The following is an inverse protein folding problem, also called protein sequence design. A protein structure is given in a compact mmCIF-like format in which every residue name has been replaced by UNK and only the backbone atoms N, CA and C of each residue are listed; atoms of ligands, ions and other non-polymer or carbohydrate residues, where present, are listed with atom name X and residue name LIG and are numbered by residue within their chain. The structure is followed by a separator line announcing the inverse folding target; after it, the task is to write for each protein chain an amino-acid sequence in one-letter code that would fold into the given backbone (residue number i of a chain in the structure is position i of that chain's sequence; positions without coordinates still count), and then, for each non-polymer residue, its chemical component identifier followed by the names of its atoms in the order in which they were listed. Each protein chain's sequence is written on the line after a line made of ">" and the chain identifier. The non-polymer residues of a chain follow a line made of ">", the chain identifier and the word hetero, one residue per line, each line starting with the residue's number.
data_IF_031172693756
#
_entry.id   IF_031172693756
#
_cell.length_a   1.000
_cell.length_b   1.000
_cell.length_c   1.000
_cell.angle_alpha   90.00
_cell.angle_beta   90.00
_cell.angle_gamma   90.00
#
_symmetry.space_group_name_H-M   'P 1'
#
loop_
_entity.id
_entity.type
_entity.pdbx_description
1 polymer ?
2 non-polymer ?
3 water ?
#
# COMPACT_ATOMS: atom_id res chain seq x y z
N UNK A 2 1.43 33.13 -4.89
CA UNK A 2 1.53 31.80 -4.19
C UNK A 2 1.19 31.89 -2.67
N UNK A 3 2.18 31.70 -1.79
CA UNK A 3 1.92 31.29 -0.41
C UNK A 3 2.55 32.23 0.66
N UNK A 4 1.73 32.71 1.64
CA UNK A 4 2.33 33.72 2.53
C UNK A 4 2.99 33.09 3.78
N UNK A 5 4.08 32.36 3.56
CA UNK A 5 4.82 31.72 4.66
C UNK A 5 6.34 31.85 4.52
N UNK A 6 7.00 32.11 5.66
CA UNK A 6 8.45 32.34 5.72
C UNK A 6 9.22 31.01 5.76
N UNK A 7 10.53 31.08 5.49
CA UNK A 7 11.35 29.89 5.24
C UNK A 7 11.86 29.17 6.51
N UNK A 8 11.69 27.85 6.55
CA UNK A 8 12.10 27.04 7.70
C UNK A 8 13.36 26.19 7.43
N UNK A 9 13.95 25.66 8.50
CA UNK A 9 14.81 24.47 8.37
C UNK A 9 13.82 23.34 8.36
N UNK A 10 13.95 22.43 7.40
CA UNK A 10 13.00 21.34 7.21
C UNK A 10 12.84 20.43 8.42
N UNK A 11 13.89 20.31 9.22
CA UNK A 11 13.83 19.56 10.48
C UNK A 11 13.56 20.43 11.74
N UNK A 12 13.49 21.76 11.59
CA UNK A 12 12.83 22.58 12.62
C UNK A 12 11.32 22.34 12.58
N UNK A 13 10.90 21.36 13.38
CA UNK A 13 9.51 20.93 13.41
C UNK A 13 8.52 21.89 14.09
N UNK A 14 8.99 22.98 14.71
CA UNK A 14 8.06 23.97 15.25
C UNK A 14 7.68 24.95 14.13
N UNK A 15 8.70 25.34 13.35
CA UNK A 15 8.57 26.24 12.21
C UNK A 15 7.71 25.58 11.13
N UNK A 16 7.91 24.28 10.93
CA UNK A 16 7.18 23.56 9.88
C UNK A 16 5.68 23.42 10.14
N UNK A 17 5.34 23.12 11.41
CA UNK A 17 3.97 23.01 11.91
C UNK A 17 3.22 24.34 11.73
N UNK A 18 3.88 25.42 12.10
CA UNK A 18 3.36 26.76 12.02
C UNK A 18 3.29 27.29 10.59
N UNK A 19 4.15 26.78 9.72
CA UNK A 19 4.16 27.15 8.29
C UNK A 19 3.05 26.42 7.55
N UNK A 20 2.92 25.13 7.82
CA UNK A 20 1.77 24.39 7.30
C UNK A 20 0.51 25.08 7.76
N UNK A 21 0.45 25.44 9.04
CA UNK A 21 -0.77 26.04 9.58
C UNK A 21 -1.14 27.29 8.77
N UNK A 22 -0.18 28.17 8.60
CA UNK A 22 -0.43 29.47 8.05
C UNK A 22 -0.65 29.42 6.52
N UNK A 23 -0.18 28.35 5.90
CA UNK A 23 -0.27 28.19 4.44
C UNK A 23 -1.55 27.54 3.98
N UNK A 24 -2.19 26.78 4.89
CA UNK A 24 -3.40 25.99 4.56
C UNK A 24 -4.53 26.73 3.83
N UNK A 25 -5.06 27.85 4.37
CA UNK A 25 -6.26 28.38 3.69
C UNK A 25 -6.02 28.68 2.21
N UNK A 26 -4.84 29.20 1.89
CA UNK A 26 -4.47 29.59 0.54
C UNK A 26 -4.18 28.37 -0.32
N UNK A 27 -3.60 27.34 0.30
CA UNK A 27 -3.27 26.12 -0.42
C UNK A 27 -4.59 25.41 -0.83
N UNK A 28 -5.49 25.26 0.13
CA UNK A 28 -6.76 24.55 -0.07
C UNK A 28 -7.81 25.39 -0.80
N UNK A 29 -7.51 26.66 -1.04
CA UNK A 29 -8.29 27.47 -1.98
C UNK A 29 -7.89 27.15 -3.42
N UNK A 30 -6.78 26.42 -3.60
CA UNK A 30 -6.36 25.98 -4.92
C UNK A 30 -5.27 26.84 -5.54
N UNK A 31 -4.34 26.20 -6.22
CA UNK A 31 -3.28 26.91 -6.95
C UNK A 31 -3.18 26.32 -8.34
N UNK A 32 -3.93 26.87 -9.32
CA UNK A 32 -4.00 26.17 -10.62
C UNK A 32 -2.65 25.97 -11.39
N UNK A 33 -1.62 26.78 -11.19
CA UNK A 33 -0.36 26.49 -11.92
C UNK A 33 0.65 25.57 -11.25
N UNK A 34 0.37 25.24 -9.99
CA UNK A 34 1.03 24.13 -9.34
C UNK A 34 0.04 23.01 -9.59
N UNK A 35 -0.02 21.95 -8.82
CA UNK A 35 -1.04 20.95 -9.23
C UNK A 35 -2.30 21.00 -8.40
N UNK A 36 -2.61 22.19 -7.87
CA UNK A 36 -3.43 22.22 -6.65
C UNK A 36 -4.89 22.59 -6.94
N UNK A 37 -5.79 21.59 -6.94
CA UNK A 37 -7.24 21.85 -6.93
C UNK A 37 -7.72 22.44 -5.62
N UNK A 38 -8.97 22.88 -5.69
CA UNK A 38 -9.71 23.28 -4.55
C UNK A 38 -9.76 22.02 -3.69
N UNK A 39 -9.31 22.16 -2.45
CA UNK A 39 -9.35 21.06 -1.50
C UNK A 39 -10.35 21.24 -0.39
N UNK A 40 -11.15 22.29 -0.52
CA UNK A 40 -12.28 22.54 0.37
C UNK A 40 -13.26 23.48 -0.35
N UNK A 41 -14.31 22.98 -1.00
CA UNK A 41 -14.71 21.57 -0.95
C UNK A 41 -13.84 20.73 -1.88
N UNK A 42 -13.48 19.55 -1.40
CA UNK A 42 -12.71 18.56 -2.16
C UNK A 42 -13.60 17.55 -2.90
N UNK A 43 -13.49 17.47 -4.22
CA UNK A 43 -14.24 16.42 -4.96
C UNK A 43 -13.50 15.09 -4.91
N UNK A 44 -14.21 14.06 -4.47
CA UNK A 44 -13.67 12.73 -4.38
C UNK A 44 -14.14 11.94 -5.58
N UNK A 45 -13.25 11.10 -6.06
CA UNK A 45 -13.49 10.20 -7.16
C UNK A 45 -14.51 9.16 -6.67
N UNK A 46 -15.36 8.71 -7.57
CA UNK A 46 -16.36 7.78 -7.16
C UNK A 46 -15.68 6.53 -6.66
N UNK A 47 -16.20 5.89 -5.61
CA UNK A 47 -15.60 4.62 -5.21
C UNK A 47 -16.67 3.66 -4.69
N UNK A 48 -16.21 2.44 -4.44
CA UNK A 48 -17.06 1.35 -4.06
C UNK A 48 -16.28 0.44 -3.17
N UNK A 49 -16.96 -0.17 -2.20
CA UNK A 49 -16.30 -1.20 -1.43
C UNK A 49 -17.23 -2.31 -0.95
N UNK A 50 -16.62 -3.44 -0.58
CA UNK A 50 -17.34 -4.63 -0.12
C UNK A 50 -16.54 -5.10 1.06
N UNK A 51 -17.04 -4.76 2.25
CA UNK A 51 -16.34 -4.89 3.50
C UNK A 51 -17.26 -5.39 4.61
N UNK A 52 -16.81 -6.40 5.38
CA UNK A 52 -17.59 -6.93 6.50
C UNK A 52 -19.06 -7.11 6.17
N UNK A 53 -19.36 -7.51 4.94
CA UNK A 53 -20.75 -7.74 4.55
C UNK A 53 -21.60 -6.54 4.08
N UNK A 54 -21.03 -5.31 4.10
CA UNK A 54 -21.65 -4.10 3.52
C UNK A 54 -21.12 -3.86 2.12
N UNK A 55 -22.01 -3.75 1.14
CA UNK A 55 -21.61 -3.32 -0.22
C UNK A 55 -21.93 -1.85 -0.30
N UNK A 56 -20.91 -1.01 -0.50
CA UNK A 56 -21.12 0.43 -0.39
C UNK A 56 -20.50 1.25 -1.52
N UNK A 57 -21.30 2.10 -2.20
CA UNK A 57 -20.82 3.06 -3.17
C UNK A 57 -21.05 4.55 -2.73
N UNK A 58 -20.04 5.39 -2.96
CA UNK A 58 -20.22 6.84 -2.91
C UNK A 58 -19.83 7.50 -4.26
N UNK A 59 -20.82 8.20 -4.82
CA UNK A 59 -20.69 8.95 -6.04
C UNK A 59 -20.82 10.45 -5.82
N UNK A 60 -20.16 11.20 -6.69
CA UNK A 60 -19.85 12.60 -6.47
C UNK A 60 -19.60 12.94 -4.98
N UNK A 61 -18.60 12.29 -4.40
CA UNK A 61 -18.25 12.52 -3.00
C UNK A 61 -17.57 13.84 -2.75
N UNK A 62 -17.89 14.45 -1.60
CA UNK A 62 -17.36 15.74 -1.22
C UNK A 62 -16.85 15.68 0.21
N UNK A 63 -15.79 16.44 0.45
CA UNK A 63 -15.24 16.57 1.77
C UNK A 63 -15.02 18.06 2.10
N UNK A 64 -15.72 18.51 3.14
CA UNK A 64 -15.73 19.87 3.57
C UNK A 64 -15.14 19.93 4.97
N UNK A 65 -14.35 20.96 5.21
CA UNK A 65 -13.73 21.15 6.51
C UNK A 65 -12.22 21.18 6.61
N UNK A 66 -11.52 20.76 5.55
CA UNK A 66 -10.04 20.83 5.42
C UNK A 66 -9.46 22.25 5.45
N UNK A 67 -10.20 23.22 4.94
CA UNK A 67 -9.98 24.63 5.25
C UNK A 67 -9.79 24.80 6.77
N UNK A 68 -10.61 24.10 7.54
CA UNK A 68 -10.66 24.30 9.01
C UNK A 68 -9.68 23.48 9.82
N UNK A 69 -8.86 22.66 9.16
CA UNK A 69 -8.00 21.69 9.87
C UNK A 69 -6.93 22.35 10.76
N UNK A 70 -6.61 21.68 11.87
CA UNK A 70 -5.55 22.12 12.78
C UNK A 70 -4.29 21.23 12.73
N UNK A 71 -3.19 21.77 12.21
CA UNK A 71 -1.91 21.02 12.20
C UNK A 71 -1.29 20.89 13.60
N UNK A 72 -1.14 19.65 14.05
CA UNK A 72 -0.63 19.34 15.37
C UNK A 72 0.89 19.23 15.36
N UNK A 73 1.44 18.51 14.37
CA UNK A 73 2.91 18.38 14.23
C UNK A 73 3.38 17.98 12.82
N UNK A 74 4.49 18.55 12.41
CA UNK A 74 5.17 18.15 11.19
C UNK A 74 6.56 17.61 11.58
N UNK A 75 6.90 16.43 11.09
CA UNK A 75 8.20 15.84 11.37
C UNK A 75 8.83 15.44 10.04
N UNK A 76 9.67 16.32 9.53
CA UNK A 76 10.42 16.05 8.34
C UNK A 76 11.75 15.50 8.70
N UNK A 77 12.06 14.32 8.13
CA UNK A 77 13.27 13.59 8.48
C UNK A 77 14.14 13.33 7.23
N UNK A 78 15.30 13.99 7.22
CA UNK A 78 16.11 14.15 6.03
C UNK A 78 17.03 12.98 5.75
N UNK A 79 17.34 12.22 6.79
CA UNK A 79 18.13 11.01 6.66
C UNK A 79 17.22 9.92 6.13
N UNK A 80 15.99 9.90 6.63
CA UNK A 80 14.98 8.88 6.31
C UNK A 80 14.24 9.20 5.01
N UNK A 81 14.44 10.43 4.54
CA UNK A 81 13.60 11.04 3.50
C UNK A 81 12.14 10.60 3.64
N UNK A 82 11.65 10.89 4.85
CA UNK A 82 10.31 10.61 5.30
C UNK A 82 9.78 11.88 5.93
N UNK A 83 8.48 12.13 5.73
CA UNK A 83 7.73 13.19 6.41
C UNK A 83 6.51 12.60 7.13
N UNK A 84 6.39 12.92 8.43
CA UNK A 84 5.19 12.61 9.21
C UNK A 84 4.39 13.90 9.43
N UNK A 85 3.08 13.82 9.23
CA UNK A 85 2.17 14.94 9.42
C UNK A 85 0.94 14.51 10.24
N UNK A 86 0.85 15.09 11.45
CA UNK A 86 -0.31 14.93 12.35
C UNK A 86 -1.20 16.18 12.36
N UNK A 87 -2.51 15.95 12.23
CA UNK A 87 -3.49 17.02 12.23
C UNK A 87 -4.83 16.51 12.72
N UNK A 88 -5.83 17.39 12.71
CA UNK A 88 -7.21 17.06 13.06
C UNK A 88 -8.15 18.14 12.62
N UNK A 89 -9.44 17.82 12.55
CA UNK A 89 -10.46 18.72 11.97
C UNK A 89 -11.83 18.17 12.28
N UNK A 90 -12.87 19.00 12.21
CA UNK A 90 -14.21 18.50 12.08
C UNK A 90 -14.50 18.50 10.57
N UNK A 91 -14.89 17.36 10.02
CA UNK A 91 -15.24 17.26 8.61
C UNK A 91 -16.68 16.87 8.31
N UNK A 92 -17.11 17.19 7.09
CA UNK A 92 -18.34 16.64 6.57
C UNK A 92 -18.07 15.89 5.27
N UNK A 93 -18.75 14.78 5.04
CA UNK A 93 -18.57 13.94 3.84
C UNK A 93 -19.95 13.75 3.25
N UNK A 94 -20.12 14.23 2.02
CA UNK A 94 -21.40 14.17 1.37
C UNK A 94 -21.30 13.36 0.08
N UNK A 95 -22.45 12.94 -0.43
CA UNK A 95 -22.53 12.43 -1.79
C UNK A 95 -23.67 11.45 -1.97
N UNK A 96 -23.81 10.98 -3.19
CA UNK A 96 -24.80 9.98 -3.52
C UNK A 96 -24.31 8.62 -3.11
N UNK A 97 -25.07 7.89 -2.31
CA UNK A 97 -24.59 6.58 -1.82
C UNK A 97 -25.52 5.47 -2.27
N UNK A 98 -25.04 4.22 -2.28
CA UNK A 98 -25.92 3.07 -2.22
C UNK A 98 -25.41 2.11 -1.14
N UNK A 99 -26.30 1.22 -0.68
CA UNK A 99 -26.01 0.31 0.42
C UNK A 99 -26.66 -1.04 0.14
N UNK A 100 -25.87 -2.10 0.31
CA UNK A 100 -26.28 -3.50 0.05
C UNK A 100 -25.91 -4.39 1.23
N UNK A 101 -26.41 -5.63 1.22
CA UNK A 101 -26.02 -6.62 2.25
C UNK A 101 -26.38 -6.31 3.68
N UNK A 102 -25.37 -6.19 4.52
CA UNK A 102 -25.61 -5.95 5.94
C UNK A 102 -24.67 -4.91 6.52
N UNK A 103 -25.11 -4.21 7.57
CA UNK A 103 -24.16 -3.57 8.50
C UNK A 103 -24.32 -4.26 9.85
N UNK A 104 -23.27 -5.02 10.21
CA UNK A 104 -23.14 -5.75 11.45
C UNK A 104 -24.32 -6.70 11.55
N UNK A 105 -25.25 -6.45 12.44
CA UNK A 105 -26.35 -7.38 12.68
C UNK A 105 -27.67 -6.99 11.95
N UNK A 106 -27.67 -5.82 11.30
CA UNK A 106 -28.84 -5.35 10.53
C UNK A 106 -28.61 -5.38 9.02
N UNK A 107 -29.64 -5.85 8.27
CA UNK A 107 -29.69 -5.79 6.81
C UNK A 107 -29.89 -4.38 6.36
N UNK A 108 -29.24 -4.01 5.25
CA UNK A 108 -29.30 -2.65 4.75
C UNK A 108 -29.63 -2.57 3.26
N UNK A 109 -30.54 -1.65 2.92
CA UNK A 109 -30.72 -1.29 1.55
C UNK A 109 -31.10 0.16 1.54
N UNK A 110 -30.46 0.94 0.67
CA UNK A 110 -30.63 2.39 0.55
C UNK A 110 -29.93 2.90 -0.70
N UNK A 111 -30.58 3.87 -1.38
CA UNK A 111 -30.06 4.57 -2.57
C UNK A 111 -30.47 6.03 -2.45
N UNK A 112 -29.64 6.88 -1.86
CA UNK A 112 -30.00 8.31 -1.68
C UNK A 112 -28.82 9.23 -1.43
N UNK A 113 -28.97 10.10 -0.45
CA UNK A 113 -27.93 11.06 -0.10
C UNK A 113 -27.40 10.75 1.29
N UNK A 114 -26.13 11.03 1.48
CA UNK A 114 -25.42 10.87 2.75
C UNK A 114 -24.89 12.22 3.18
N UNK A 115 -24.89 12.45 4.48
CA UNK A 115 -24.13 13.53 5.13
C UNK A 115 -23.54 12.91 6.37
N UNK A 116 -22.21 12.68 6.39
CA UNK A 116 -21.55 12.23 7.63
C UNK A 116 -20.95 13.44 8.23
N UNK A 117 -20.99 13.55 9.55
CA UNK A 117 -20.29 14.65 10.24
C UNK A 117 -19.29 14.03 11.17
N UNK A 118 -18.03 14.38 10.96
CA UNK A 118 -16.92 13.89 11.78
C UNK A 118 -16.47 14.93 12.79
N UNK A 119 -16.33 14.52 14.04
CA UNK A 119 -16.06 15.46 15.14
C UNK A 119 -14.70 15.12 15.73
N UNK A 120 -13.71 15.97 15.48
CA UNK A 120 -12.35 15.79 15.98
C UNK A 120 -11.68 14.55 15.34
N UNK A 121 -11.66 14.47 14.01
CA UNK A 121 -10.92 13.37 13.36
C UNK A 121 -9.42 13.59 13.32
N UNK A 122 -8.69 12.65 13.91
CA UNK A 122 -7.24 12.75 13.93
C UNK A 122 -6.66 11.90 12.85
N UNK A 123 -5.59 12.42 12.25
CA UNK A 123 -4.98 11.78 11.10
C UNK A 123 -3.51 11.72 11.38
N UNK A 124 -2.93 10.59 11.00
CA UNK A 124 -1.50 10.41 11.02
C UNK A 124 -1.06 10.07 9.63
N UNK A 125 -0.47 11.05 8.95
CA UNK A 125 0.01 10.88 7.57
C UNK A 125 1.53 10.77 7.50
N UNK A 126 2.01 9.66 6.87
CA UNK A 126 3.42 9.37 6.73
C UNK A 126 3.65 9.27 5.25
N UNK A 127 4.64 10.05 4.80
CA UNK A 127 5.01 10.20 3.41
C UNK A 127 6.48 9.93 3.28
N UNK A 128 6.84 9.15 2.27
CA UNK A 128 8.23 8.97 1.99
C UNK A 128 8.52 9.78 0.76
N UNK A 129 9.77 10.12 0.51
CA UNK A 129 10.06 10.93 -0.68
C UNK A 129 11.45 10.68 -1.22
N UNK A 130 11.78 11.38 -2.29
CA UNK A 130 13.10 11.34 -2.90
C UNK A 130 13.39 12.73 -3.46
N UNK A 131 14.67 13.04 -3.60
CA UNK A 131 15.04 14.26 -4.30
C UNK A 131 15.39 13.98 -5.74
N UNK A 132 14.68 14.65 -6.62
CA UNK A 132 14.94 14.52 -8.03
C UNK A 132 15.33 15.86 -8.57
N UNK A 133 16.20 15.82 -9.55
CA UNK A 133 16.34 16.96 -10.41
C UNK A 133 15.21 16.85 -11.47
N UNK A 134 14.76 18.00 -11.97
CA UNK A 134 13.84 18.03 -13.11
C UNK A 134 14.62 18.24 -14.42
N UNK A 135 13.97 18.82 -15.43
CA UNK A 135 14.64 19.12 -16.68
C UNK A 135 15.69 20.23 -16.53
N UNK A 136 15.31 21.36 -15.91
CA UNK A 136 16.19 22.55 -15.73
C UNK A 136 17.15 22.58 -14.51
N UNK A 137 17.57 21.40 -14.05
CA UNK A 137 18.60 21.28 -13.01
C UNK A 137 18.28 21.84 -11.62
N UNK A 138 17.00 21.95 -11.32
CA UNK A 138 16.58 22.26 -9.98
C UNK A 138 16.06 20.96 -9.39
N UNK A 139 16.31 20.80 -8.09
CA UNK A 139 15.86 19.62 -7.37
C UNK A 139 14.48 19.95 -6.88
N UNK A 140 13.65 18.92 -6.82
CA UNK A 140 12.37 19.01 -6.14
C UNK A 140 12.25 17.87 -5.18
N UNK A 141 11.42 18.10 -4.17
CA UNK A 141 10.92 17.07 -3.29
C UNK A 141 9.80 16.36 -4.08
N UNK A 142 10.07 15.12 -4.49
CA UNK A 142 9.09 14.24 -5.18
C UNK A 142 8.50 13.18 -4.21
N UNK A 143 7.30 13.43 -3.65
CA UNK A 143 6.60 12.44 -2.84
C UNK A 143 6.57 11.09 -3.60
N UNK A 144 6.66 9.95 -2.89
CA UNK A 144 6.52 8.63 -3.53
C UNK A 144 5.33 7.81 -2.98
N UNK A 145 5.37 7.59 -1.69
CA UNK A 145 4.47 6.63 -1.09
C UNK A 145 3.98 7.23 0.19
N UNK A 146 2.77 6.87 0.58
CA UNK A 146 2.23 7.30 1.87
C UNK A 146 1.48 6.18 2.57
N UNK A 147 1.46 6.24 3.89
CA UNK A 147 0.53 5.48 4.72
C UNK A 147 -0.33 6.54 5.37
N UNK A 148 -1.59 6.21 5.67
CA UNK A 148 -2.43 7.06 6.52
C UNK A 148 -3.25 6.24 7.56
N UNK A 149 -3.34 6.73 8.80
CA UNK A 149 -4.20 6.12 9.86
C UNK A 149 -5.15 7.23 10.43
N UNK A 150 -6.30 6.83 10.97
CA UNK A 150 -7.27 7.80 11.47
C UNK A 150 -7.92 7.44 12.80
N UNK A 151 -8.75 8.33 13.31
CA UNK A 151 -9.20 8.24 14.67
C UNK A 151 -10.25 9.32 14.85
N UNK A 152 -11.53 8.94 14.72
CA UNK A 152 -12.61 9.86 14.95
C UNK A 152 -12.78 9.86 16.45
N UNK A 153 -12.18 10.85 17.11
CA UNK A 153 -12.12 10.89 18.58
C UNK A 153 -13.38 11.38 19.30
N UNK A 154 -14.07 12.36 18.75
CA UNK A 154 -15.26 12.84 19.43
C UNK A 154 -16.50 12.14 18.99
N UNK A 155 -16.76 12.11 17.69
CA UNK A 155 -18.06 11.67 17.28
C UNK A 155 -18.19 11.51 15.79
N UNK A 156 -19.13 10.67 15.39
CA UNK A 156 -19.50 10.53 13.98
C UNK A 156 -21.03 10.43 13.88
N UNK A 157 -21.66 11.28 13.07
CA UNK A 157 -23.12 11.20 12.86
C UNK A 157 -23.43 10.75 11.44
N UNK A 158 -24.54 10.05 11.25
CA UNK A 158 -24.90 9.49 9.96
C UNK A 158 -26.23 10.07 9.45
N UNK A 159 -26.22 10.65 8.26
CA UNK A 159 -27.45 11.05 7.62
C UNK A 159 -27.57 10.29 6.32
N UNK A 160 -28.62 9.53 6.15
CA UNK A 160 -28.75 8.71 4.97
C UNK A 160 -30.18 8.75 4.59
N UNK A 161 -30.45 9.24 3.38
CA UNK A 161 -31.82 9.33 2.90
C UNK A 161 -32.18 8.07 2.04
N UNK A 162 -33.48 7.84 1.93
CA UNK A 162 -34.02 6.63 1.26
C UNK A 162 -33.32 5.33 1.63
N UNK A 163 -33.17 5.07 2.91
CA UNK A 163 -32.93 3.68 3.34
C UNK A 163 -34.15 2.78 3.07
N UNK A 164 -33.93 1.48 2.88
CA UNK A 164 -35.02 0.46 2.65
C UNK A 164 -36.21 0.98 1.86
N UNK A 165 -35.91 1.74 0.81
CA UNK A 165 -36.93 2.35 -0.02
C UNK A 165 -37.91 3.25 0.75
N UNK A 166 -37.39 4.06 1.66
CA UNK A 166 -38.15 5.09 2.35
C UNK A 166 -38.90 4.70 3.63
N UNK A 167 -39.15 3.39 3.79
CA UNK A 167 -39.79 2.84 4.98
C UNK A 167 -39.19 3.43 6.25
N UNK A 168 -39.97 4.23 6.96
CA UNK A 168 -39.50 4.90 8.15
C UNK A 168 -38.99 3.92 9.19
N UNK A 169 -39.76 2.89 9.45
CA UNK A 169 -39.52 2.11 10.64
C UNK A 169 -38.10 1.58 10.65
N UNK A 170 -37.78 0.97 9.53
CA UNK A 170 -36.48 0.38 9.26
C UNK A 170 -35.34 1.40 9.15
N UNK A 171 -35.63 2.59 8.62
CA UNK A 171 -34.60 3.61 8.42
C UNK A 171 -34.19 4.14 9.79
N UNK A 172 -35.19 4.56 10.56
CA UNK A 172 -35.01 5.02 11.95
C UNK A 172 -34.25 4.03 12.81
N UNK A 173 -34.60 2.76 12.69
CA UNK A 173 -33.93 1.69 13.43
C UNK A 173 -32.49 1.66 12.96
N UNK A 174 -32.29 1.65 11.64
CA UNK A 174 -30.92 1.59 11.13
C UNK A 174 -30.06 2.80 11.49
N UNK A 175 -30.63 3.99 11.34
CA UNK A 175 -29.89 5.21 11.67
C UNK A 175 -29.56 5.37 13.15
N UNK A 176 -30.46 4.88 14.00
CA UNK A 176 -30.23 4.82 15.44
C UNK A 176 -29.06 3.89 15.73
N UNK A 177 -29.04 2.72 15.09
CA UNK A 177 -27.92 1.78 15.21
C UNK A 177 -26.57 2.44 14.87
N UNK A 178 -26.41 2.82 13.61
CA UNK A 178 -25.28 3.62 13.16
C UNK A 178 -24.83 4.68 14.18
N UNK A 179 -25.74 5.58 14.55
CA UNK A 179 -25.42 6.71 15.47
C UNK A 179 -24.99 6.32 16.92
N UNK A 180 -25.62 5.30 17.49
CA UNK A 180 -25.15 4.67 18.73
C UNK A 180 -23.79 3.93 18.65
N UNK A 181 -23.58 3.07 17.67
CA UNK A 181 -22.28 2.41 17.51
C UNK A 181 -21.38 3.12 16.48
N UNK A 182 -21.29 4.42 16.57
CA UNK A 182 -20.57 5.20 15.55
C UNK A 182 -19.11 4.90 15.46
N UNK A 183 -18.53 4.37 16.51
CA UNK A 183 -17.08 4.27 16.58
C UNK A 183 -16.63 2.93 15.90
N UNK A 184 -17.25 1.83 16.33
CA UNK A 184 -17.12 0.58 15.59
C UNK A 184 -17.40 0.73 14.09
N UNK A 185 -18.43 1.48 13.74
CA UNK A 185 -18.76 1.67 12.33
C UNK A 185 -17.65 2.45 11.64
N UNK A 186 -17.06 3.43 12.37
CA UNK A 186 -15.96 4.20 11.81
C UNK A 186 -14.73 3.32 11.56
N UNK A 187 -14.40 2.48 12.54
CA UNK A 187 -13.23 1.63 12.45
C UNK A 187 -13.50 0.52 11.47
N UNK A 188 -14.77 0.12 11.39
CA UNK A 188 -15.15 -0.96 10.50
C UNK A 188 -15.20 -0.56 9.03
N UNK A 189 -15.53 0.69 8.72
CA UNK A 189 -15.73 1.09 7.31
C UNK A 189 -15.00 2.36 6.86
N UNK A 190 -14.37 3.05 7.81
CA UNK A 190 -13.71 4.35 7.49
C UNK A 190 -12.48 4.33 6.61
N UNK A 191 -11.79 3.20 6.49
CA UNK A 191 -10.51 3.23 5.78
C UNK A 191 -10.65 3.63 4.28
N UNK A 192 -11.62 3.06 3.52
CA UNK A 192 -11.72 3.44 2.08
C UNK A 192 -12.29 4.86 1.85
N UNK A 193 -12.95 5.42 2.87
CA UNK A 193 -13.39 6.82 2.83
C UNK A 193 -12.15 7.68 3.08
N UNK A 194 -11.35 7.28 4.06
CA UNK A 194 -10.06 7.90 4.33
C UNK A 194 -9.16 7.80 3.07
N UNK A 195 -8.99 6.60 2.55
CA UNK A 195 -8.19 6.41 1.34
C UNK A 195 -8.62 7.35 0.25
N UNK A 196 -9.93 7.44 0.03
CA UNK A 196 -10.44 8.34 -1.01
C UNK A 196 -9.97 9.80 -0.84
N UNK A 197 -9.92 10.32 0.39
CA UNK A 197 -9.44 11.73 0.53
C UNK A 197 -7.92 11.78 0.48
N UNK A 198 -7.26 10.77 1.05
CA UNK A 198 -5.79 10.77 1.08
C UNK A 198 -5.22 10.67 -0.33
N UNK A 199 -5.83 9.81 -1.12
CA UNK A 199 -5.44 9.67 -2.49
C UNK A 199 -5.42 11.03 -3.21
N UNK A 200 -6.48 11.81 -3.04
CA UNK A 200 -6.55 13.17 -3.59
C UNK A 200 -5.58 14.19 -2.90
N UNK A 201 -5.57 14.24 -1.56
CA UNK A 201 -4.61 15.11 -0.76
C UNK A 201 -3.07 14.90 -0.97
N UNK A 202 -2.58 13.67 -0.79
CA UNK A 202 -1.23 13.31 -1.30
C UNK A 202 -0.97 13.74 -2.76
N UNK A 203 -1.96 13.55 -3.64
CA UNK A 203 -1.78 13.86 -5.06
C UNK A 203 -1.53 15.38 -5.28
N UNK A 204 -2.28 16.17 -4.54
CA UNK A 204 -2.26 17.61 -4.65
C UNK A 204 -1.00 18.20 -4.10
N UNK A 205 -0.56 17.72 -2.92
CA UNK A 205 0.73 18.14 -2.36
C UNK A 205 1.90 17.77 -3.30
N UNK A 206 1.88 16.54 -3.77
CA UNK A 206 2.90 15.99 -4.68
C UNK A 206 3.11 16.88 -5.90
N UNK A 207 2.01 17.45 -6.37
CA UNK A 207 1.94 18.28 -7.57
C UNK A 207 2.62 19.58 -7.31
N UNK A 208 2.20 20.18 -6.20
CA UNK A 208 2.77 21.41 -5.70
C UNK A 208 4.28 21.32 -5.73
N UNK A 209 4.83 20.39 -4.95
CA UNK A 209 6.27 20.25 -4.78
C UNK A 209 7.03 19.67 -5.96
N UNK A 210 6.35 19.07 -6.96
CA UNK A 210 7.01 18.79 -8.21
C UNK A 210 7.25 20.10 -8.98
N UNK A 211 6.38 21.10 -8.75
CA UNK A 211 6.39 22.38 -9.44
C UNK A 211 7.36 23.44 -8.79
N UNK A 212 7.41 23.50 -7.46
CA UNK A 212 8.33 24.42 -6.76
C UNK A 212 9.69 23.83 -6.44
N UNK A 213 10.76 24.56 -6.77
CA UNK A 213 12.10 24.12 -6.44
C UNK A 213 12.30 24.01 -4.93
N UNK A 214 12.97 22.95 -4.48
CA UNK A 214 13.35 22.86 -3.08
C UNK A 214 14.12 24.10 -2.60
N UNK A 215 15.04 24.58 -3.43
CA UNK A 215 15.79 25.83 -3.14
C UNK A 215 14.90 27.07 -2.98
N UNK A 216 13.63 26.92 -3.32
CA UNK A 216 12.69 28.04 -3.34
C UNK A 216 11.94 28.14 -2.01
N UNK A 217 11.53 26.99 -1.47
CA UNK A 217 10.75 27.00 -0.22
C UNK A 217 11.49 26.44 1.01
N UNK A 218 12.74 26.02 0.85
CA UNK A 218 13.49 25.56 2.02
C UNK A 218 14.82 26.29 2.19
N UNK A 219 15.42 26.17 3.38
CA UNK A 219 16.81 26.57 3.57
C UNK A 219 17.77 25.62 2.82
N UNK A 220 17.93 25.90 1.51
CA UNK A 220 18.81 25.13 0.59
C UNK A 220 18.33 23.70 0.33
N UNK B 2 -15.52 -14.65 -8.80
CA UNK B 2 -14.37 -13.96 -8.14
C UNK B 2 -13.07 -14.27 -8.91
N UNK B 3 -12.73 -15.56 -8.97
CA UNK B 3 -11.49 -16.08 -9.61
C UNK B 3 -11.84 -17.18 -10.66
N UNK B 4 -11.13 -17.21 -11.83
CA UNK B 4 -11.56 -18.00 -13.01
C UNK B 4 -11.26 -19.49 -12.87
N UNK B 5 -11.89 -20.14 -11.91
CA UNK B 5 -11.42 -21.44 -11.44
C UNK B 5 -12.50 -22.27 -10.75
N UNK B 6 -12.48 -23.58 -11.02
CA UNK B 6 -13.30 -24.56 -10.29
C UNK B 6 -12.67 -25.02 -8.98
N UNK B 7 -13.49 -25.69 -8.17
CA UNK B 7 -13.15 -26.09 -6.81
C UNK B 7 -12.47 -27.45 -6.76
N UNK B 8 -11.49 -27.57 -5.88
CA UNK B 8 -10.81 -28.84 -5.62
C UNK B 8 -11.08 -29.35 -4.21
N UNK B 9 -10.81 -30.64 -4.04
CA UNK B 9 -10.48 -31.22 -2.76
C UNK B 9 -9.06 -30.77 -2.43
N UNK B 10 -8.84 -30.29 -1.20
CA UNK B 10 -7.57 -29.61 -0.85
C UNK B 10 -6.30 -30.46 -0.89
N UNK B 11 -6.45 -31.77 -0.71
CA UNK B 11 -5.31 -32.69 -0.73
C UNK B 11 -5.13 -33.31 -2.11
N UNK B 12 -6.01 -32.95 -3.02
CA UNK B 12 -5.85 -33.27 -4.46
C UNK B 12 -4.79 -32.36 -5.09
N UNK B 13 -3.53 -32.77 -5.03
CA UNK B 13 -2.42 -31.94 -5.52
C UNK B 13 -2.59 -31.38 -6.94
N UNK B 14 -3.23 -32.16 -7.84
CA UNK B 14 -3.26 -31.86 -9.30
C UNK B 14 -4.35 -30.90 -9.72
N UNK B 15 -5.51 -31.03 -9.07
CA UNK B 15 -6.51 -29.98 -9.13
C UNK B 15 -5.90 -28.68 -8.53
N UNK B 16 -5.27 -28.78 -7.37
CA UNK B 16 -4.68 -27.61 -6.72
C UNK B 16 -3.57 -26.91 -7.56
N UNK B 17 -2.62 -27.70 -8.03
CA UNK B 17 -1.58 -27.20 -8.90
C UNK B 17 -2.16 -26.57 -10.19
N UNK B 18 -3.21 -27.17 -10.79
CA UNK B 18 -4.06 -26.55 -11.84
C UNK B 18 -4.89 -25.27 -11.47
N UNK B 19 -5.53 -25.29 -10.32
CA UNK B 19 -6.30 -24.14 -9.82
C UNK B 19 -5.46 -22.89 -9.61
N UNK B 20 -4.29 -23.10 -8.99
CA UNK B 20 -3.36 -22.02 -8.59
C UNK B 20 -2.79 -21.27 -9.81
N UNK B 21 -2.36 -22.06 -10.81
CA UNK B 21 -1.93 -21.62 -12.14
C UNK B 21 -3.02 -20.87 -12.91
N UNK B 22 -4.26 -21.36 -12.84
CA UNK B 22 -5.37 -20.72 -13.56
C UNK B 22 -5.81 -19.39 -12.95
N UNK B 23 -5.80 -19.34 -11.63
CA UNK B 23 -6.22 -18.17 -10.87
C UNK B 23 -5.14 -17.08 -10.91
N UNK B 24 -3.86 -17.52 -10.93
CA UNK B 24 -2.68 -16.66 -10.76
C UNK B 24 -2.70 -15.26 -11.37
N UNK B 25 -3.01 -15.16 -12.69
CA UNK B 25 -2.98 -13.83 -13.33
C UNK B 25 -4.11 -12.93 -12.79
N UNK B 26 -5.32 -13.45 -12.80
CA UNK B 26 -6.41 -12.76 -12.14
C UNK B 26 -5.98 -12.43 -10.70
N UNK B 27 -5.24 -13.32 -10.04
CA UNK B 27 -4.92 -13.01 -8.68
C UNK B 27 -4.07 -11.73 -8.60
N UNK B 28 -3.04 -11.64 -9.42
CA UNK B 28 -2.05 -10.54 -9.34
C UNK B 28 -2.47 -9.21 -9.95
N UNK B 29 -3.43 -9.22 -10.88
CA UNK B 29 -4.02 -7.94 -11.30
C UNK B 29 -4.42 -7.09 -10.10
N UNK B 30 -4.79 -7.74 -8.99
CA UNK B 30 -5.33 -7.08 -7.82
C UNK B 30 -6.81 -7.41 -7.59
N UNK B 31 -7.22 -7.49 -6.32
CA UNK B 31 -8.62 -7.81 -5.99
C UNK B 31 -9.12 -7.01 -4.80
N UNK B 32 -9.38 -5.70 -4.98
CA UNK B 32 -9.55 -4.73 -3.88
C UNK B 32 -10.38 -5.19 -2.69
N UNK B 33 -11.52 -5.85 -2.93
CA UNK B 33 -12.41 -6.18 -1.82
C UNK B 33 -12.02 -7.45 -1.06
N UNK B 34 -10.95 -8.08 -1.53
CA UNK B 34 -10.21 -9.04 -0.75
C UNK B 34 -8.97 -8.25 -0.52
N UNK B 35 -8.08 -8.66 0.37
CA UNK B 35 -7.09 -7.63 0.76
C UNK B 35 -5.92 -7.53 -0.21
N UNK B 36 -6.21 -7.59 -1.50
CA UNK B 36 -5.19 -7.89 -2.52
C UNK B 36 -4.76 -6.74 -3.44
N UNK B 37 -3.56 -6.21 -3.22
CA UNK B 37 -3.04 -5.18 -4.14
C UNK B 37 -2.54 -5.82 -5.42
N UNK B 38 -2.28 -4.97 -6.41
CA UNK B 38 -1.65 -5.39 -7.62
C UNK B 38 -0.36 -6.15 -7.23
N UNK B 39 -0.21 -7.36 -7.75
CA UNK B 39 1.04 -8.07 -7.43
C UNK B 39 2.00 -8.36 -8.58
N UNK B 40 1.77 -7.66 -9.69
CA UNK B 40 2.76 -7.55 -10.77
C UNK B 40 2.34 -6.35 -11.56
N UNK B 41 3.10 -5.25 -11.56
CA UNK B 41 4.26 -5.05 -10.73
C UNK B 41 3.83 -4.96 -9.25
N UNK B 42 4.57 -5.64 -8.36
CA UNK B 42 4.28 -5.58 -6.94
C UNK B 42 5.16 -4.51 -6.25
N UNK B 43 4.56 -3.65 -5.43
CA UNK B 43 5.39 -2.70 -4.63
C UNK B 43 6.01 -3.35 -3.42
N UNK B 44 7.32 -3.26 -3.34
CA UNK B 44 8.05 -3.75 -2.20
C UNK B 44 8.21 -2.62 -1.20
N UNK B 45 7.83 -2.83 0.06
CA UNK B 45 8.23 -1.85 1.08
C UNK B 45 9.72 -1.49 1.03
N UNK B 46 10.00 -0.23 1.37
CA UNK B 46 11.34 0.24 1.59
C UNK B 46 12.04 -0.65 2.61
N UNK B 47 13.25 -1.13 2.28
CA UNK B 47 14.00 -1.97 3.20
C UNK B 47 15.53 -1.70 3.19
N UNK B 48 16.27 -2.47 3.97
CA UNK B 48 17.63 -2.06 4.34
C UNK B 48 18.25 -3.19 5.08
N UNK B 49 19.49 -3.52 4.73
CA UNK B 49 20.26 -4.52 5.45
C UNK B 49 21.74 -4.21 5.49
N UNK B 50 22.34 -4.86 6.46
CA UNK B 50 23.77 -4.83 6.60
C UNK B 50 24.09 -6.29 6.73
N UNK B 51 24.80 -6.82 5.73
CA UNK B 51 25.10 -8.27 5.70
C UNK B 51 26.46 -8.55 5.10
N UNK B 52 27.30 -9.34 5.79
CA UNK B 52 28.55 -9.83 5.20
C UNK B 52 29.40 -8.73 4.58
N UNK B 53 29.61 -7.62 5.31
CA UNK B 53 30.30 -6.47 4.77
C UNK B 53 29.54 -5.46 3.91
N UNK B 54 28.33 -5.82 3.45
CA UNK B 54 27.52 -4.95 2.55
C UNK B 54 26.39 -4.21 3.23
N UNK B 55 26.26 -2.93 2.93
CA UNK B 55 25.22 -2.04 3.46
C UNK B 55 24.34 -1.60 2.31
N UNK B 56 23.09 -2.06 2.33
CA UNK B 56 22.24 -1.97 1.15
C UNK B 56 20.86 -1.42 1.46
N UNK B 57 20.42 -0.43 0.70
CA UNK B 57 19.03 0.02 0.78
C UNK B 57 18.27 -0.10 -0.56
N UNK B 58 17.01 -0.54 -0.47
CA UNK B 58 16.07 -0.42 -1.57
C UNK B 58 14.84 0.39 -1.19
N UNK B 59 14.65 1.50 -1.90
CA UNK B 59 13.37 2.18 -1.84
C UNK B 59 12.72 2.14 -3.21
N UNK B 60 11.40 2.29 -3.21
CA UNK B 60 10.56 2.29 -4.44
C UNK B 60 10.78 1.00 -5.22
N UNK B 61 11.02 -0.05 -4.43
CA UNK B 61 11.25 -1.38 -4.90
C UNK B 61 10.02 -1.95 -5.58
N UNK B 62 10.29 -2.68 -6.64
CA UNK B 62 9.28 -3.22 -7.51
C UNK B 62 9.67 -4.66 -7.78
N UNK B 63 8.73 -5.57 -7.61
CA UNK B 63 8.96 -6.90 -8.13
C UNK B 63 8.02 -7.15 -9.27
N UNK B 64 8.60 -7.40 -10.42
CA UNK B 64 7.88 -7.64 -11.62
C UNK B 64 8.09 -9.12 -12.01
N UNK B 65 7.13 -9.72 -12.71
CA UNK B 65 7.21 -11.13 -13.19
C UNK B 65 6.24 -12.18 -12.62
N UNK B 66 5.60 -11.88 -11.51
CA UNK B 66 4.88 -12.92 -10.77
C UNK B 66 3.72 -13.50 -11.53
N UNK B 67 3.21 -12.72 -12.48
CA UNK B 67 2.08 -13.09 -13.32
C UNK B 67 2.39 -14.21 -14.32
N UNK B 68 3.68 -14.41 -14.62
CA UNK B 68 4.09 -15.52 -15.49
C UNK B 68 4.77 -16.66 -14.74
N UNK B 69 4.44 -16.85 -13.47
CA UNK B 69 5.10 -17.84 -12.64
C UNK B 69 4.54 -19.19 -12.92
N UNK B 70 5.37 -20.23 -12.73
CA UNK B 70 4.94 -21.59 -13.04
C UNK B 70 4.75 -22.40 -11.75
N UNK B 71 3.54 -22.88 -11.56
CA UNK B 71 3.21 -23.64 -10.35
C UNK B 71 3.62 -25.10 -10.50
N UNK B 72 4.67 -25.50 -9.80
CA UNK B 72 5.17 -26.86 -9.96
C UNK B 72 4.38 -27.86 -9.16
N UNK B 73 4.20 -27.56 -7.87
CA UNK B 73 3.41 -28.42 -6.97
C UNK B 73 2.77 -27.58 -5.89
N UNK B 74 1.56 -28.01 -5.52
CA UNK B 74 0.88 -27.61 -4.30
C UNK B 74 0.56 -28.90 -3.51
N UNK B 75 1.18 -29.02 -2.33
CA UNK B 75 0.82 -30.05 -1.35
C UNK B 75 0.10 -29.39 -0.16
N UNK B 76 -1.21 -29.65 -0.05
CA UNK B 76 -1.98 -29.09 1.04
C UNK B 76 -2.30 -30.26 1.92
N UNK B 77 -1.97 -30.14 3.21
CA UNK B 77 -2.05 -31.26 4.16
C UNK B 77 -2.91 -30.89 5.37
N UNK B 78 -4.11 -31.47 5.41
CA UNK B 78 -5.17 -31.09 6.37
C UNK B 78 -4.87 -31.45 7.83
N UNK B 79 -4.01 -32.45 8.00
CA UNK B 79 -3.68 -33.00 9.31
C UNK B 79 -2.70 -32.12 10.04
N UNK B 80 -1.57 -31.78 9.39
CA UNK B 80 -0.59 -30.85 9.97
C UNK B 80 -1.02 -29.33 9.84
N UNK B 81 -1.97 -29.04 8.94
CA UNK B 81 -2.40 -27.66 8.65
C UNK B 81 -1.22 -26.85 8.07
N UNK B 82 -0.80 -27.29 6.90
CA UNK B 82 0.46 -26.95 6.32
C UNK B 82 0.26 -27.01 4.83
N UNK B 83 0.87 -26.05 4.13
CA UNK B 83 0.81 -26.01 2.66
C UNK B 83 2.20 -25.83 2.07
N UNK B 84 2.54 -26.62 1.06
CA UNK B 84 3.79 -26.36 0.34
C UNK B 84 3.46 -26.07 -1.09
N UNK B 85 3.99 -24.95 -1.56
CA UNK B 85 3.86 -24.50 -2.94
C UNK B 85 5.28 -24.37 -3.48
N UNK B 86 5.56 -25.14 -4.52
CA UNK B 86 6.78 -25.01 -5.32
C UNK B 86 6.44 -24.31 -6.61
N UNK B 87 7.18 -23.27 -6.91
CA UNK B 87 6.93 -22.53 -8.13
C UNK B 87 8.23 -21.98 -8.66
N UNK B 88 8.19 -21.49 -9.89
CA UNK B 88 9.34 -20.85 -10.55
C UNK B 88 8.92 -19.84 -11.58
N UNK B 89 9.85 -18.97 -12.02
CA UNK B 89 9.52 -17.80 -12.80
C UNK B 89 10.82 -17.10 -13.12
N UNK B 90 10.80 -16.24 -14.12
CA UNK B 90 11.87 -15.28 -14.28
C UNK B 90 11.36 -14.00 -13.62
N UNK B 91 12.21 -13.30 -12.88
CA UNK B 91 11.71 -12.14 -12.17
C UNK B 91 12.63 -10.95 -12.39
N UNK B 92 12.09 -9.76 -12.18
CA UNK B 92 12.94 -8.58 -12.18
C UNK B 92 12.64 -7.70 -10.98
N UNK B 93 13.69 -7.29 -10.30
CA UNK B 93 13.58 -6.41 -9.15
C UNK B 93 14.29 -5.09 -9.45
N UNK B 94 13.58 -4.00 -9.25
CA UNK B 94 14.04 -2.70 -9.68
C UNK B 94 13.85 -1.83 -8.48
N UNK B 95 14.54 -0.68 -8.45
CA UNK B 95 14.29 0.31 -7.39
C UNK B 95 15.36 1.36 -7.21
N UNK B 96 15.17 2.30 -6.29
CA UNK B 96 16.26 3.19 -5.95
C UNK B 96 17.10 2.48 -4.91
N UNK B 97 18.32 2.11 -5.28
CA UNK B 97 19.24 1.39 -4.38
C UNK B 97 20.40 2.24 -3.90
N UNK B 98 20.95 1.89 -2.75
CA UNK B 98 22.27 2.36 -2.35
C UNK B 98 23.01 1.13 -1.88
N UNK B 99 24.32 1.19 -2.03
CA UNK B 99 25.29 0.22 -1.59
C UNK B 99 26.37 0.95 -0.78
N UNK B 100 27.17 0.22 -0.03
CA UNK B 100 28.32 0.77 0.70
C UNK B 100 28.95 -0.39 1.46
N UNK B 101 30.24 -0.34 1.73
CA UNK B 101 30.93 -1.45 2.37
C UNK B 101 31.63 -2.19 1.27
N UNK B 102 31.21 -3.43 1.00
CA UNK B 102 31.87 -4.29 -0.01
C UNK B 102 30.95 -5.44 -0.38
N UNK B 103 31.01 -5.93 -1.61
CA UNK B 103 30.45 -7.26 -1.93
C UNK B 103 31.59 -8.27 -2.03
N UNK B 104 31.56 -9.31 -1.19
CA UNK B 104 32.68 -10.27 -1.19
C UNK B 104 33.97 -9.46 -1.10
N UNK B 105 34.91 -9.64 -2.04
CA UNK B 105 36.26 -9.06 -1.89
C UNK B 105 36.48 -7.67 -2.50
N UNK B 106 35.46 -7.09 -3.15
CA UNK B 106 35.57 -5.75 -3.81
C UNK B 106 34.80 -4.62 -3.13
N UNK B 107 35.46 -3.48 -2.80
CA UNK B 107 34.64 -2.44 -2.18
C UNK B 107 33.58 -1.89 -3.15
N UNK B 108 32.53 -1.33 -2.59
CA UNK B 108 31.41 -0.87 -3.41
C UNK B 108 30.81 0.34 -2.75
N UNK B 109 30.41 1.30 -3.56
CA UNK B 109 29.66 2.40 -3.06
C UNK B 109 28.85 2.82 -4.27
N UNK B 110 27.55 3.09 -4.08
CA UNK B 110 26.64 3.36 -5.16
C UNK B 110 25.40 4.08 -4.69
N UNK B 111 24.74 4.75 -5.62
CA UNK B 111 23.43 5.37 -5.30
C UNK B 111 22.71 5.67 -6.60
N UNK B 112 21.83 4.78 -7.06
CA UNK B 112 21.10 4.98 -8.30
C UNK B 112 19.97 3.99 -8.53
N UNK B 113 19.76 3.64 -9.80
CA UNK B 113 18.68 2.72 -10.21
C UNK B 113 19.17 1.28 -10.38
N UNK B 114 18.43 0.31 -9.84
CA UNK B 114 18.79 -1.08 -9.86
C UNK B 114 17.91 -1.90 -10.80
N UNK B 115 18.54 -2.77 -11.56
CA UNK B 115 17.80 -3.68 -12.41
C UNK B 115 18.33 -5.09 -12.30
N UNK B 116 17.64 -5.91 -11.53
CA UNK B 116 18.14 -7.24 -11.23
C UNK B 116 17.28 -8.28 -11.96
N UNK B 117 17.88 -8.95 -12.96
CA UNK B 117 17.18 -9.96 -13.79
C UNK B 117 17.51 -11.33 -13.30
N UNK B 118 16.50 -12.11 -12.96
CA UNK B 118 16.71 -13.43 -12.42
C UNK B 118 16.07 -14.45 -13.35
N UNK B 119 16.86 -15.36 -13.90
CA UNK B 119 16.28 -16.40 -14.71
C UNK B 119 16.07 -17.67 -13.90
N UNK B 120 14.83 -18.15 -13.97
CA UNK B 120 14.42 -19.44 -13.47
C UNK B 120 14.71 -19.59 -11.99
N UNK B 121 13.99 -18.79 -11.19
CA UNK B 121 14.04 -18.90 -9.73
C UNK B 121 12.98 -19.85 -9.20
N UNK B 122 13.45 -20.81 -8.43
CA UNK B 122 12.62 -21.81 -7.80
C UNK B 122 12.49 -21.48 -6.36
N UNK B 123 11.24 -21.45 -5.91
CA UNK B 123 10.88 -20.95 -4.62
C UNK B 123 10.04 -22.03 -3.96
N UNK B 124 10.40 -22.37 -2.73
CA UNK B 124 9.70 -23.35 -1.91
C UNK B 124 9.07 -22.64 -0.72
N UNK B 125 7.75 -22.62 -0.71
CA UNK B 125 6.99 -21.85 0.28
C UNK B 125 6.28 -22.82 1.24
N UNK B 126 6.50 -22.65 2.53
CA UNK B 126 5.79 -23.51 3.52
C UNK B 126 4.93 -22.61 4.35
N UNK B 127 3.64 -22.85 4.33
CA UNK B 127 2.70 -22.05 5.15
C UNK B 127 1.98 -22.90 6.19
N UNK B 128 1.95 -22.46 7.44
CA UNK B 128 1.06 -23.13 8.42
C UNK B 128 -0.21 -22.29 8.60
N UNK B 129 -1.35 -22.95 8.78
CA UNK B 129 -2.61 -22.23 8.99
C UNK B 129 -3.42 -22.74 10.18
N UNK B 130 -4.49 -22.03 10.52
CA UNK B 130 -5.59 -22.52 11.39
C UNK B 130 -6.86 -22.36 10.59
N UNK B 131 -7.89 -23.13 10.99
CA UNK B 131 -9.26 -22.90 10.52
C UNK B 131 -9.99 -22.03 11.53
N UNK B 132 -10.46 -20.86 11.14
CA UNK B 132 -11.13 -19.99 12.11
C UNK B 132 -12.41 -19.40 11.60
N UNK B 133 -13.36 -19.29 12.53
CA UNK B 133 -14.65 -18.67 12.31
C UNK B 133 -14.52 -17.16 12.18
N UNK B 134 -15.21 -16.59 11.19
CA UNK B 134 -15.33 -15.11 11.12
C UNK B 134 -16.25 -14.56 12.22
N UNK B 135 -16.51 -13.26 12.18
CA UNK B 135 -17.43 -12.59 13.12
C UNK B 135 -18.82 -13.25 13.08
N UNK B 136 -19.15 -13.88 11.95
CA UNK B 136 -20.43 -14.53 11.71
C UNK B 136 -20.34 -16.04 11.85
N UNK B 137 -19.17 -16.52 12.29
CA UNK B 137 -18.93 -17.94 12.54
C UNK B 137 -18.92 -18.82 11.31
N UNK B 138 -18.32 -18.31 10.24
CA UNK B 138 -18.08 -19.09 9.01
C UNK B 138 -16.58 -19.37 8.90
N UNK B 139 -16.23 -20.58 8.45
CA UNK B 139 -14.83 -21.04 8.49
C UNK B 139 -13.90 -20.39 7.47
N UNK B 140 -12.77 -19.89 7.97
CA UNK B 140 -11.70 -19.40 7.14
C UNK B 140 -10.43 -20.15 7.36
N UNK B 141 -9.68 -20.29 6.27
CA UNK B 141 -8.27 -20.66 6.34
C UNK B 141 -7.50 -19.38 6.69
N UNK B 142 -6.86 -19.38 7.85
CA UNK B 142 -6.11 -18.16 8.35
C UNK B 142 -4.61 -18.49 8.35
N UNK B 143 -3.87 -17.90 7.41
CA UNK B 143 -2.43 -18.04 7.33
C UNK B 143 -1.87 -17.52 8.65
N UNK B 144 -0.83 -18.21 9.16
CA UNK B 144 -0.28 -17.87 10.46
C UNK B 144 1.22 -17.60 10.39
N UNK B 145 1.97 -18.57 9.90
CA UNK B 145 3.41 -18.42 9.71
C UNK B 145 3.85 -18.95 8.34
N UNK B 146 4.99 -18.44 7.87
CA UNK B 146 5.60 -18.96 6.66
C UNK B 146 7.08 -19.10 6.84
N UNK B 147 7.66 -19.89 5.94
CA UNK B 147 9.12 -19.91 5.68
C UNK B 147 9.29 -20.07 4.19
N UNK B 148 10.40 -19.55 3.67
CA UNK B 148 10.63 -19.61 2.23
C UNK B 148 12.11 -19.88 1.91
N UNK B 149 12.32 -20.68 0.88
CA UNK B 149 13.68 -20.81 0.37
C UNK B 149 13.57 -20.56 -1.09
N UNK B 150 14.70 -20.26 -1.73
CA UNK B 150 14.70 -19.90 -3.14
C UNK B 150 15.97 -20.48 -3.77
N UNK B 151 15.97 -20.70 -5.08
CA UNK B 151 17.19 -21.15 -5.77
C UNK B 151 17.18 -20.49 -7.13
N UNK B 152 18.13 -19.56 -7.37
CA UNK B 152 18.32 -19.06 -8.74
C UNK B 152 19.05 -20.13 -9.55
N UNK B 153 18.31 -20.95 -10.27
CA UNK B 153 18.89 -22.02 -11.10
C UNK B 153 19.78 -21.59 -12.29
N UNK B 154 19.30 -20.69 -13.13
CA UNK B 154 19.96 -20.39 -14.39
C UNK B 154 20.98 -19.25 -14.40
N UNK B 155 20.59 -18.10 -13.84
CA UNK B 155 21.37 -16.85 -13.92
C UNK B 155 20.77 -15.74 -13.06
N UNK B 156 21.64 -14.89 -12.49
CA UNK B 156 21.24 -13.53 -12.13
C UNK B 156 22.05 -12.53 -13.00
N UNK B 157 21.46 -11.39 -13.35
CA UNK B 157 22.20 -10.30 -13.98
C UNK B 157 21.94 -9.00 -13.25
N UNK B 158 23.02 -8.25 -13.02
CA UNK B 158 23.01 -7.11 -12.09
C UNK B 158 23.19 -5.80 -12.87
N UNK B 159 22.13 -4.99 -12.90
CA UNK B 159 22.19 -3.61 -13.42
C UNK B 159 22.21 -2.58 -12.28
N UNK B 160 23.25 -1.77 -12.23
CA UNK B 160 23.40 -0.77 -11.17
C UNK B 160 23.94 0.56 -11.72
N UNK B 161 23.11 1.59 -11.74
CA UNK B 161 23.53 2.87 -12.25
C UNK B 161 24.21 3.61 -11.12
N UNK B 162 25.06 4.57 -11.50
CA UNK B 162 25.80 5.43 -10.57
C UNK B 162 26.53 4.74 -9.40
N UNK B 163 27.27 3.69 -9.71
CA UNK B 163 28.23 3.14 -8.78
C UNK B 163 29.43 4.06 -8.79
N UNK B 164 30.06 4.21 -7.61
CA UNK B 164 31.31 4.94 -7.47
C UNK B 164 31.19 6.30 -8.13
N UNK B 165 30.04 6.93 -7.91
CA UNK B 165 29.72 8.24 -8.51
C UNK B 165 29.99 8.29 -10.01
N UNK B 166 29.37 7.34 -10.72
CA UNK B 166 29.64 7.14 -12.13
C UNK B 166 31.08 7.09 -12.62
N UNK B 167 32.04 6.63 -11.82
CA UNK B 167 33.39 6.36 -12.35
C UNK B 167 33.27 5.03 -13.07
N UNK B 168 33.39 5.11 -14.38
CA UNK B 168 33.24 3.95 -15.27
C UNK B 168 34.24 2.79 -15.04
N UNK B 169 35.51 3.11 -14.80
CA UNK B 169 36.50 2.04 -14.61
C UNK B 169 35.99 1.06 -13.53
N UNK B 170 35.90 1.59 -12.32
CA UNK B 170 35.31 0.95 -11.14
C UNK B 170 33.97 0.31 -11.35
N UNK B 171 33.11 0.93 -12.17
CA UNK B 171 31.75 0.51 -12.30
C UNK B 171 31.59 -0.81 -13.06
N UNK B 172 32.20 -0.84 -14.25
CA UNK B 172 32.28 -1.99 -15.12
C UNK B 172 33.02 -3.15 -14.51
N UNK B 173 33.95 -2.86 -13.61
CA UNK B 173 34.72 -3.84 -12.84
C UNK B 173 33.81 -4.53 -11.80
N UNK B 174 32.98 -3.72 -11.11
CA UNK B 174 32.05 -4.28 -10.12
C UNK B 174 30.99 -5.09 -10.82
N UNK B 175 30.52 -4.55 -11.93
CA UNK B 175 29.40 -5.12 -12.61
C UNK B 175 29.71 -6.45 -13.24
N UNK B 176 30.91 -6.58 -13.79
CA UNK B 176 31.41 -7.85 -14.30
C UNK B 176 31.71 -8.83 -13.17
N UNK B 177 32.24 -8.32 -12.05
CA UNK B 177 32.42 -9.14 -10.84
C UNK B 177 31.11 -9.76 -10.31
N UNK B 178 30.05 -8.96 -10.31
CA UNK B 178 28.75 -9.44 -9.86
C UNK B 178 28.12 -10.44 -10.86
N UNK B 179 28.09 -10.11 -12.16
CA UNK B 179 27.53 -11.03 -13.18
C UNK B 179 28.29 -12.39 -13.17
N UNK B 180 29.62 -12.35 -13.24
CA UNK B 180 30.48 -13.55 -13.18
C UNK B 180 30.26 -14.43 -11.91
N UNK B 181 30.13 -13.79 -10.74
CA UNK B 181 29.90 -14.51 -9.46
C UNK B 181 28.45 -14.40 -8.98
N UNK B 182 27.52 -14.50 -9.93
CA UNK B 182 26.12 -14.18 -9.70
C UNK B 182 25.48 -15.20 -8.84
N UNK B 183 26.12 -16.35 -8.74
CA UNK B 183 25.56 -17.45 -7.96
C UNK B 183 25.84 -17.28 -6.48
N UNK B 184 27.10 -17.09 -6.11
CA UNK B 184 27.45 -16.55 -4.76
C UNK B 184 26.72 -15.27 -4.36
N UNK B 185 26.83 -14.17 -5.08
CA UNK B 185 26.06 -12.98 -4.72
C UNK B 185 24.58 -13.34 -4.35
N UNK B 186 23.97 -14.26 -5.13
CA UNK B 186 22.54 -14.55 -5.04
C UNK B 186 22.20 -15.39 -3.81
N UNK B 187 23.09 -16.33 -3.47
CA UNK B 187 23.10 -16.96 -2.15
C UNK B 187 23.56 -16.10 -0.94
N UNK B 188 24.49 -15.17 -1.16
CA UNK B 188 24.98 -14.34 -0.04
C UNK B 188 23.92 -13.37 0.45
N UNK B 189 23.30 -12.69 -0.49
CA UNK B 189 22.51 -11.51 -0.22
C UNK B 189 21.03 -11.68 -0.49
N UNK B 190 20.65 -12.84 -1.02
CA UNK B 190 19.31 -13.05 -1.56
C UNK B 190 18.14 -13.03 -0.59
N UNK B 191 18.42 -13.51 0.62
CA UNK B 191 17.44 -13.73 1.65
C UNK B 191 16.60 -12.46 1.98
N UNK B 192 17.26 -11.32 2.34
CA UNK B 192 16.43 -10.13 2.56
C UNK B 192 15.63 -9.62 1.36
N UNK B 193 16.10 -9.82 0.14
CA UNK B 193 15.30 -9.42 -1.02
C UNK B 193 14.07 -10.30 -1.11
N UNK B 194 14.30 -11.58 -0.85
CA UNK B 194 13.26 -12.59 -0.94
C UNK B 194 12.23 -12.40 0.18
N UNK B 195 12.70 -11.99 1.38
CA UNK B 195 11.81 -11.74 2.51
C UNK B 195 10.87 -10.52 2.19
N UNK B 196 11.44 -9.47 1.58
CA UNK B 196 10.64 -8.33 1.08
C UNK B 196 9.45 -8.77 0.24
N UNK B 197 9.72 -9.58 -0.79
CA UNK B 197 8.66 -10.05 -1.68
C UNK B 197 7.67 -10.91 -0.90
N UNK B 198 8.19 -11.99 -0.30
CA UNK B 198 7.39 -13.04 0.32
C UNK B 198 6.43 -12.56 1.36
N UNK B 199 6.75 -11.45 2.00
CA UNK B 199 6.03 -11.01 3.14
C UNK B 199 4.85 -10.20 2.68
N UNK B 200 5.03 -9.52 1.55
CA UNK B 200 3.94 -8.88 0.83
C UNK B 200 3.00 -9.94 0.25
N UNK B 201 3.56 -11.05 -0.21
CA UNK B 201 2.80 -12.06 -0.96
C UNK B 201 2.05 -13.00 -0.01
N UNK B 202 2.64 -13.25 1.17
CA UNK B 202 1.94 -13.90 2.28
C UNK B 202 0.71 -13.11 2.76
N UNK B 203 0.91 -11.80 2.93
CA UNK B 203 -0.06 -10.87 3.45
C UNK B 203 -1.29 -10.80 2.58
N UNK B 204 -1.07 -10.66 1.27
CA UNK B 204 -2.17 -10.67 0.30
C UNK B 204 -2.93 -11.98 0.19
N UNK B 205 -2.27 -13.09 0.49
CA UNK B 205 -2.96 -14.38 0.44
C UNK B 205 -3.68 -14.60 1.78
N UNK B 206 -3.11 -14.12 2.87
CA UNK B 206 -3.75 -14.17 4.17
C UNK B 206 -5.02 -13.29 4.13
N UNK B 207 -4.94 -12.13 3.46
CA UNK B 207 -6.14 -11.30 3.30
C UNK B 207 -7.17 -11.93 2.43
N UNK B 208 -6.73 -12.42 1.27
CA UNK B 208 -7.67 -13.08 0.38
C UNK B 208 -8.47 -14.14 1.13
N UNK B 209 -7.77 -15.10 1.73
CA UNK B 209 -8.40 -16.23 2.47
C UNK B 209 -9.18 -15.90 3.75
N UNK B 210 -8.82 -14.81 4.44
CA UNK B 210 -9.57 -14.26 5.56
C UNK B 210 -10.93 -13.72 5.15
N UNK B 211 -11.10 -13.28 3.89
CA UNK B 211 -12.40 -12.81 3.42
C UNK B 211 -13.32 -13.88 2.87
N UNK B 212 -12.80 -14.77 2.00
CA UNK B 212 -13.63 -15.80 1.40
C UNK B 212 -13.77 -16.96 2.35
N UNK B 213 -15.02 -17.36 2.62
CA UNK B 213 -15.23 -18.63 3.29
C UNK B 213 -14.52 -19.75 2.52
N UNK B 214 -13.99 -20.72 3.24
CA UNK B 214 -13.33 -21.86 2.60
C UNK B 214 -14.30 -22.75 1.80
N UNK B 215 -15.53 -22.89 2.30
CA UNK B 215 -16.55 -23.72 1.66
C UNK B 215 -16.97 -23.10 0.33
N UNK B 216 -16.82 -21.79 0.25
CA UNK B 216 -17.15 -21.08 -0.98
C UNK B 216 -16.06 -21.29 -2.02
N UNK B 217 -14.87 -21.73 -1.59
CA UNK B 217 -13.75 -21.93 -2.52
C UNK B 217 -13.11 -23.34 -2.51
N UNK B 218 -13.83 -24.37 -2.06
CA UNK B 218 -13.32 -25.77 -2.09
C UNK B 218 -14.41 -26.77 -1.70
N UNK B 219 -14.01 -28.02 -1.39
CA UNK B 219 -14.98 -28.99 -0.91
C UNK B 219 -14.85 -29.33 0.59
N UNK B 220 -15.90 -29.01 1.34
CA UNK B 220 -16.05 -29.41 2.76
C UNK B 220 -14.74 -29.30 3.57
X LIG C 1 9.25 26.01 3.97
X LIG C 1 10.36 25.87 4.58
X LIG C 1 8.92 27.11 3.45
X LIG C 1 8.31 24.83 3.83
X LIG C 1 6.88 25.36 3.67
X LIG C 1 5.88 24.49 4.43
X LIG C 1 4.59 24.33 3.62
X LIG C 1 4.64 23.11 2.71
X LIG C 1 3.28 22.90 2.07
X LIG C 1 2.71 21.56 2.51
X LIG C 1 1.29 21.35 2.01
X LIG C 1 0.22 21.99 2.89
X LIG C 1 -1.15 21.34 2.69
X LIG C 1 -1.41 20.17 3.64
X LIG C 1 -2.80 20.26 4.26
X LIG C 1 -3.46 18.92 4.39
X LIG D 1 -10.67 12.76 6.16
X LIG D 1 -11.00 13.22 7.27
X LIG D 1 -9.81 13.36 5.49
X LIG D 1 -11.29 11.45 5.64
X LIG D 1 -12.62 10.96 6.28
X LIG D 1 -12.50 9.83 7.31
X LIG D 1 -13.54 8.70 7.22
X LIG D 1 -14.72 8.79 8.19
X LIG D 1 -15.14 7.43 8.76
X LIG D 1 -16.58 7.36 9.22
X LIG D 1 -17.27 6.07 8.77
X LIG D 1 -17.87 6.20 7.37
X LIG D 1 -18.25 4.85 6.75
X LIG D 1 -19.50 4.94 5.90
X LIG D 1 -20.44 3.79 6.32
X LIG D 1 -21.84 3.93 5.75
X LIG E 1 -9.59 -24.47 -4.75
X LIG E 1 -10.40 -25.25 -5.27
X LIG E 1 -9.37 -24.48 -3.50
X LIG E 1 -8.86 -23.46 -5.60
X LIG E 1 -8.02 -22.49 -4.76
X LIG E 1 -7.54 -21.27 -5.56
X LIG E 1 -6.34 -20.58 -4.89
X LIG E 1 -5.58 -19.73 -5.91
X LIG E 1 -4.54 -18.79 -5.32
X LIG E 1 -3.85 -18.02 -6.46
X LIG E 1 -2.77 -17.00 -6.06
X LIG E 1 -1.67 -17.62 -5.19
X LIG E 1 -0.25 -17.20 -5.59
X LIG E 1 0.67 -18.38 -5.30
X LIG E 1 2.12 -18.04 -4.88
X LIG E 1 2.90 -17.30 -5.94
X LIG F 1 12.74 -12.61 -5.12
X LIG F 1 11.59 -13.10 -5.04
X LIG F 1 12.96 -11.45 -5.54
X LIG F 1 13.92 -13.45 -4.69
X LIG F 1 15.20 -12.77 -5.09
X LIG F 1 16.44 -13.55 -4.66
X LIG F 1 17.53 -12.53 -4.37
X LIG F 1 18.46 -12.29 -5.56
X LIG F 1 19.83 -11.74 -5.15
X LIG F 1 19.90 -10.23 -5.27
X LIG F 1 21.09 -9.67 -4.50
X LIG F 1 20.95 -8.22 -4.01
X LIG F 1 22.37 -7.65 -3.82
X LIG F 1 22.54 -6.26 -4.41
X LIG F 1 23.97 -5.76 -4.21
X LIG F 1 24.26 -4.61 -5.14
#
# INVERSE_FOLDING_TARGET
>A
GVLPVEKCNLEDSACMTSAFQQALPTFVAGLPDHGVEVMDVLDLDDFAFDLSGLQFTLKEGKLKGLKGAVIDNVKWDLKKKNIEVDFHLDATVKGHYTAGGRILILPITGDGQMKLKLKNIHIHLVVSYEMEKDAEGVDHVIFKKYTVTFDVKDNAQFGLTNLFNGNKELSDTMLTFLNQNWKQVSEEFGKPVMEAAAKKIFKNIKHFLAKVPIAEIANV
>B
GVLPVEKCNLEDSACMTSAFQQALPTFVAGLPDHGVEVMDVLDLDDFAFDLSGLQFTLKEGKLKGLKGAVIDNVKWDLKKKNIEVDFHLDATVKGHYTAGGRILILPITGDGQMKLKLKNIHIHLVVSYEMEKDAEGVDHVIFKKYTVTFDVKDNAQFGLTNLFNGNKELSDTMLTFLNQNWKQVSEEFGKPVMEAAAKKIFKNIKHFLAKVPIAEIANV
>C hetero
1 MYR C1 O1 O2 C2 C3 C4 C5 C6 C7 C8 C9 C10 C11 C12 C13 C14
>D hetero
1 MYR C1 O1 O2 C2 C3 C4 C5 C6 C7 C8 C9 C10 C11 C12 C13 C14
>E hetero
1 MYR C1 O1 O2 C2 C3 C4 C5 C6 C7 C8 C9 C10 C11 C12 C13 C14
>F hetero
1 MYR C1 O1 O2 C2 C3 C4 C5 C6 C7 C8 C9 C10 C11 C12 C13 C14
#
